data_IF_923568412639
#
_entry.id   IF_923568412639
#
_cell.length_a   1.000
_cell.length_b   1.000
_cell.length_c   1.000
_cell.angle_alpha   90.00
_cell.angle_beta   90.00
_cell.angle_gamma   90.00
#
_symmetry.space_group_name_H-M   'P 1'
#
loop_
_entity.id
_entity.type
_entity.pdbx_description
1 polymer ?
#
# COMPACT_ATOMS: atom_id res chain seq x y z
N UNK A 1 -5.31 -7.88 -11.06
CA UNK A 1 -5.68 -7.21 -9.62
C UNK A 1 -5.02 -6.74 -8.64
N UNK A 2 -4.63 -5.37 -8.75
CA UNK A 2 -3.56 -4.61 -8.86
C UNK A 2 -4.09 -4.23 -7.34
N UNK A 3 -3.26 -5.03 -6.26
CA UNK A 3 -3.86 -5.47 -4.99
C UNK A 3 -3.08 -4.50 -4.06
N UNK A 4 -3.95 -3.51 -3.27
CA UNK A 4 -3.29 -2.40 -2.58
C UNK A 4 -3.37 -3.46 -1.27
N UNK A 5 -1.86 -3.11 -0.48
CA UNK A 5 -1.90 -4.25 0.62
C UNK A 5 -1.55 -3.65 1.91
N UNK A 6 -2.07 -3.07 3.31
CA UNK A 6 -1.64 -3.07 4.17
C UNK A 6 -0.51 -3.91 4.71
N UNK A 7 0.75 -3.41 5.69
CA UNK A 7 1.78 -4.65 5.97
C UNK A 7 2.34 -3.08 6.59
N UNK A 8 3.25 -3.72 7.90
CA UNK A 8 4.25 -3.49 9.08
C UNK A 8 5.33 -4.12 9.07
N UNK A 9 6.69 -3.77 8.95
CA UNK A 9 7.63 -4.06 9.59
C UNK A 9 7.39 -5.24 10.50
N UNK A 10 8.01 -6.76 10.49
CA UNK A 10 7.83 -7.78 11.38
C UNK A 10 8.62 -7.49 13.01
N UNK A 11 9.80 -6.93 12.62
CA UNK A 11 10.55 -6.92 13.89
C UNK A 11 10.20 -5.05 14.85
N UNK A 12 9.50 -4.30 13.61
CA UNK A 12 9.04 -2.79 14.16
C UNK A 12 7.58 -2.46 13.86
N UNK A 13 6.40 -3.49 14.51
CA UNK A 13 4.99 -3.09 14.06
C UNK A 13 4.66 -1.67 13.64
N UNK A 14 5.58 -0.56 14.41
CA UNK A 14 5.37 1.03 14.08
C UNK A 14 5.40 1.71 13.15
N UNK A 15 6.35 0.62 11.93
CA UNK A 15 6.82 1.14 11.05
C UNK A 15 5.90 0.46 9.51
N UNK A 16 4.90 0.91 9.44
CA UNK A 16 3.66 0.64 8.66
C UNK A 16 4.13 0.95 7.41
N UNK A 17 3.52 0.28 6.30
CA UNK A 17 3.69 0.41 4.78
C UNK A 17 2.70 -0.24 3.91
N UNK A 18 2.56 0.35 2.81
CA UNK A 18 1.44 -0.07 1.44
C UNK A 18 2.27 -0.84 0.92
N UNK A 19 1.74 -2.05 0.67
CA UNK A 19 2.62 -2.73 -0.82
C UNK A 19 1.72 -2.62 -1.96
N UNK A 20 1.88 -2.41 -2.89
CA UNK A 20 1.39 -2.70 -4.67
C UNK A 20 1.90 -3.28 -5.13
N UNK A 21 1.46 -4.33 -5.91
CA UNK A 21 1.84 -5.05 -6.96
C UNK A 21 0.91 -5.14 -8.35
N UNK A 22 1.71 -5.01 -9.26
CA UNK A 22 1.13 -4.60 -10.59
C UNK A 22 0.96 -6.09 -11.39
N UNK A 23 0.46 -6.04 -12.21
CA UNK A 23 -0.38 -7.73 -13.07
C UNK A 23 1.29 -8.18 -13.96
N UNK A 24 2.19 -7.10 -14.28
CA UNK A 24 3.30 -8.02 -14.96
C UNK A 24 4.77 -8.20 -13.88
N UNK A 25 3.86 -7.96 -12.52
CA UNK A 25 5.16 -8.52 -11.68
C UNK A 25 6.05 -7.50 -10.82
N UNK A 26 5.90 -5.57 -11.17
CA UNK A 26 6.43 -5.50 -10.40
C UNK A 26 5.97 -5.00 -8.96
N UNK A 27 6.27 -5.24 -7.87
CA UNK A 27 6.18 -4.70 -6.75
C UNK A 27 6.97 -3.06 -6.52
N UNK A 28 5.87 -2.14 -5.40
CA UNK A 28 6.21 -0.93 -4.62
C UNK A 28 6.07 -0.76 -3.41
N UNK A 29 6.67 -0.59 -2.83
CA UNK A 29 6.70 -0.43 -1.20
C UNK A 29 6.50 1.08 -1.07
N UNK A 30 5.33 1.24 -0.52
CA UNK A 30 5.25 3.29 0.34
C UNK A 30 5.92 3.37 1.58
N UNK A 31 6.27 4.40 1.72
CA UNK A 31 6.54 4.28 3.60
C UNK A 31 6.37 5.80 3.85
N UNK A 32 6.74 5.99 5.09
CA UNK A 32 6.51 7.22 5.55
C UNK A 32 5.50 7.68 5.77
N UNK A 33 4.34 7.42 5.85
CA UNK A 33 3.02 8.50 5.59
C UNK A 33 2.78 9.08 7.12
N UNK A 34 2.57 10.27 6.91
CA UNK A 34 2.10 10.65 7.98
C UNK A 34 0.31 10.45 8.46
N UNK A 35 -0.24 9.70 7.68
CA UNK A 35 -1.70 9.48 8.25
C UNK A 35 -1.01 7.90 7.17
N UNK A 36 -1.09 6.84 7.69
CA UNK A 36 -0.83 5.47 7.48
C UNK A 36 -2.41 5.12 6.75
N UNK A 37 -3.74 4.82 7.67
CA UNK A 37 -5.11 4.24 7.40
C UNK A 37 -5.49 5.33 6.32
N UNK A 38 -5.33 6.50 6.61
CA UNK A 38 -6.04 7.23 5.38
C UNK A 38 -5.41 7.30 3.91
N UNK A 39 -4.30 7.09 3.55
CA UNK A 39 -3.51 7.11 2.38
C UNK A 39 -3.61 5.20 1.77
N UNK A 40 -3.73 4.82 2.67
CA UNK A 40 -3.95 3.03 2.41
C UNK A 40 -5.53 3.60 1.62
N UNK A 41 -6.28 4.09 2.36
CA UNK A 41 -7.73 4.31 1.67
C UNK A 41 -8.16 4.78 0.59
N UNK A 42 -7.02 5.98 0.51
CA UNK A 42 -6.96 6.49 -1.04
C UNK A 42 -6.26 6.15 -2.18
N UNK A 43 -5.46 5.14 -1.59
CA UNK A 43 -4.58 4.55 -2.59
C UNK A 43 -5.59 3.58 -3.39
N UNK A 44 -6.11 2.58 -2.33
CA UNK A 44 -7.01 1.54 -2.53
C UNK A 44 -8.89 2.32 -3.45
N UNK A 45 -8.98 3.32 -2.86
CA UNK A 45 -10.13 4.09 -3.88
C UNK A 45 -9.72 4.27 -5.19
N UNK A 46 -8.20 5.11 -5.36
CA UNK A 46 -7.30 5.41 -6.82
C UNK A 46 -7.63 4.49 -7.75
N UNK A 47 -6.63 3.21 -7.47
CA UNK A 47 -6.55 2.08 -7.66
C UNK A 47 -7.67 1.57 -8.38
N UNK A 48 -9.16 1.34 -8.20
CA UNK A 48 -10.26 1.10 -7.89
C UNK A 48 -11.35 1.94 -9.22
N UNK A 49 -10.67 3.17 -9.00
CA UNK A 49 -11.70 4.21 -10.29
C UNK A 49 -10.56 4.09 -11.17
N UNK A 50 -9.43 3.27 -11.22
CA UNK A 50 -8.72 3.04 -13.02
C UNK A 50 -9.00 2.08 -13.05
N UNK A 51 -9.79 0.46 -12.57
CA UNK A 51 -9.83 -0.44 -13.00
C UNK A 51 -11.25 -0.14 -13.86
#
# INVERSE_FOLDING_TARGET
MDKVRPSENVDKPEEKYIHVATVDGFEFWFLGFVSYQRSCKHMQQAISELQ
#
